data_IF_774755381561
#
_entry.id   IF_774755381561
#
_cell.length_a   1.000
_cell.length_b   1.000
_cell.length_c   1.000
_cell.angle_alpha   90.00
_cell.angle_beta   90.00
_cell.angle_gamma   90.00
#
_symmetry.space_group_name_H-M   'P 1'
#
loop_
_entity.id
_entity.type
_entity.pdbx_description
1 polymer ?
#
# COMPACT_ATOMS: atom_id res chain seq x y z
N UNK A 1 14.94 7.23 -19.16
CA UNK A 1 14.45 7.67 -17.49
C UNK A 1 13.04 7.45 -16.84
N UNK A 2 12.45 6.39 -16.75
CA UNK A 2 11.35 5.99 -16.45
C UNK A 2 10.28 6.41 -15.11
N UNK A 3 11.07 7.08 -14.14
CA UNK A 3 10.53 7.62 -13.06
C UNK A 3 9.41 8.63 -13.15
N UNK A 4 8.72 9.17 -14.49
CA UNK A 4 7.69 10.04 -14.63
C UNK A 4 6.30 9.22 -15.11
N UNK A 5 6.82 7.94 -15.58
CA UNK A 5 5.72 7.10 -16.32
C UNK A 5 4.49 7.16 -15.15
N UNK A 6 5.14 6.31 -13.85
CA UNK A 6 4.49 6.32 -12.80
C UNK A 6 3.84 7.67 -11.97
N UNK A 7 3.71 8.86 -12.21
CA UNK A 7 3.76 9.77 -11.68
C UNK A 7 2.31 10.78 -12.04
N UNK A 8 1.27 10.81 -11.63
CA UNK A 8 0.40 11.23 -12.35
C UNK A 8 0.24 13.06 -12.56
N UNK A 9 0.33 12.78 -13.63
CA UNK A 9 0.19 14.71 -14.24
C UNK A 9 -0.83 15.47 -13.38
N UNK A 10 -1.95 14.96 -13.36
CA UNK A 10 -2.87 15.38 -12.62
C UNK A 10 -3.14 16.04 -11.15
N UNK A 11 -1.92 15.58 -10.68
CA UNK A 11 -1.56 15.89 -9.07
C UNK A 11 -0.98 17.14 -9.15
N UNK A 12 0.29 17.70 -9.62
CA UNK A 12 0.50 18.74 -9.89
C UNK A 12 -0.19 19.04 -10.98
N UNK A 13 -0.26 19.06 -12.23
CA UNK A 13 -1.17 19.96 -12.50
C UNK A 13 -2.14 20.01 -13.39
N UNK A 14 -3.24 18.65 -13.05
CA UNK A 14 -4.67 18.70 -13.16
C UNK A 14 -5.41 19.72 -12.30
N UNK A 15 -6.92 19.77 -12.75
CA UNK A 15 -8.07 20.54 -12.72
C UNK A 15 -8.36 20.38 -10.90
N UNK A 16 -8.77 20.70 -10.08
CA UNK A 16 -9.01 19.98 -8.71
C UNK A 16 -9.97 18.73 -8.47
N UNK A 17 -10.90 18.49 -9.28
CA UNK A 17 -11.81 17.40 -9.64
C UNK A 17 -10.41 15.98 -9.95
N UNK A 18 -9.81 15.82 -10.78
CA UNK A 18 -8.88 14.90 -11.01
C UNK A 18 -7.69 15.07 -9.62
N UNK A 19 -7.49 15.93 -9.16
CA UNK A 19 -6.58 15.99 -7.80
C UNK A 19 -7.57 14.70 -7.24
N UNK A 20 -8.84 15.20 -6.74
CA UNK A 20 -9.68 14.64 -5.96
C UNK A 20 -9.77 13.21 -5.75
N UNK A 21 -10.17 12.87 -7.29
CA UNK A 21 -10.27 11.59 -7.92
C UNK A 21 -8.77 10.41 -7.59
N UNK A 22 -7.59 11.18 -7.99
CA UNK A 22 -6.54 10.95 -7.82
C UNK A 22 -6.27 10.61 -6.36
N UNK A 23 -6.71 11.25 -5.28
CA UNK A 23 -6.26 11.06 -3.98
C UNK A 23 -7.36 9.85 -3.54
N UNK A 24 -8.45 10.12 -4.07
CA UNK A 24 -9.69 9.21 -3.26
C UNK A 24 -9.08 7.77 -3.86
N UNK A 25 -8.84 7.17 -4.92
CA UNK A 25 -8.23 6.55 -5.55
C UNK A 25 -7.03 5.86 -5.15
N UNK A 26 -6.34 6.62 -4.76
CA UNK A 26 -5.15 6.17 -3.94
C UNK A 26 -5.29 5.89 -2.53
N UNK A 27 -5.09 6.76 -2.08
CA UNK A 27 -5.39 6.66 -0.56
C UNK A 27 -6.34 6.44 0.30
N UNK A 28 -7.45 5.58 -0.68
CA UNK A 28 -8.85 4.76 -0.21
C UNK A 28 -9.04 3.62 -0.59
N UNK A 29 -9.41 4.01 -1.91
CA UNK A 29 -9.95 2.15 -3.07
C UNK A 29 -8.39 1.81 -2.96
N UNK A 30 -7.53 1.84 -3.44
CA UNK A 30 -5.89 0.97 -3.44
C UNK A 30 -5.69 0.35 -2.34
N UNK A 31 -5.80 1.15 -0.90
CA UNK A 31 -5.35 0.39 -0.10
C UNK A 31 -6.36 -0.55 0.32
N UNK A 32 -7.59 0.08 0.14
CA UNK A 32 -8.91 -0.92 0.63
C UNK A 32 -8.50 -2.63 -0.07
N UNK A 33 -8.33 -2.40 -1.59
CA UNK A 33 -8.21 -3.33 -1.95
C UNK A 33 -7.19 -4.73 -2.22
N UNK A 34 -5.91 -3.71 -1.89
CA UNK A 34 -5.02 -4.15 -0.99
C UNK A 34 -4.98 -5.03 -0.11
N UNK A 35 -5.13 -4.74 0.84
CA UNK A 35 -5.73 -4.85 2.41
C UNK A 35 -6.33 -6.63 1.99
N UNK A 36 -7.53 -6.59 1.73
CA UNK A 36 -8.25 -7.50 1.00
C UNK A 36 -7.43 -8.44 0.45
N UNK A 37 -7.11 -8.44 -0.47
CA UNK A 37 -6.26 -9.29 -1.33
C UNK A 37 -5.26 -9.63 -0.76
N UNK A 38 -4.15 -8.77 -0.06
CA UNK A 38 -2.45 -9.53 0.27
C UNK A 38 -3.09 -9.65 1.64
N UNK A 39 -3.33 -9.38 2.49
CA UNK A 39 -3.93 -9.85 4.26
C UNK A 39 -5.43 -10.80 4.21
N UNK A 40 -6.16 -10.39 3.32
CA UNK A 40 -7.57 -11.28 3.76
C UNK A 40 -7.40 -12.79 3.01
N UNK A 41 -6.99 -12.73 1.47
CA UNK A 41 -6.57 -13.65 1.01
C UNK A 41 -5.19 -14.48 0.73
N UNK A 42 -4.46 -13.80 0.88
CA UNK A 42 -2.87 -13.93 0.61
C UNK A 42 -1.98 -14.51 1.30
N UNK A 43 -1.91 -13.78 2.86
CA UNK A 43 -1.41 -14.34 3.70
C UNK A 43 -2.20 -15.02 4.76
N UNK A 44 -3.82 -15.43 4.87
CA UNK A 44 -4.60 -16.28 5.24
C UNK A 44 -4.38 -17.50 4.67
N UNK A 45 -4.08 -17.72 3.42
CA UNK A 45 -3.69 -19.21 2.71
C UNK A 45 -2.29 -19.44 2.84
N UNK A 46 -1.38 -18.60 3.05
CA UNK A 46 -0.10 -18.87 3.26
C UNK A 46 0.19 -19.07 4.74
N UNK A 47 -0.20 -18.73 5.41
CA UNK A 47 -0.56 -18.97 6.75
C UNK A 47 -0.95 -20.19 7.49
N UNK A 48 -2.17 -20.26 6.61
CA UNK A 48 -2.95 -22.09 6.66
C UNK A 48 -1.90 -23.04 5.90
N UNK A 49 -0.89 -22.68 5.57
CA UNK A 49 0.25 -23.56 4.81
C UNK A 49 1.86 -23.96 5.87
N UNK A 50 2.02 -22.43 5.78
CA UNK A 50 3.61 -22.59 6.46
C UNK A 50 3.67 -21.79 7.70
N UNK A 51 2.41 -21.19 8.35
CA UNK A 51 3.06 -20.87 9.71
C UNK A 51 2.70 -19.46 9.70
N UNK A 52 3.28 -18.18 10.54
CA UNK A 52 3.11 -17.09 10.87
C UNK A 52 4.21 -16.32 10.05
N UNK A 53 5.18 -16.93 10.33
CA UNK A 53 6.66 -15.88 10.12
C UNK A 53 6.78 -16.25 9.00
N UNK A 54 6.77 -17.52 8.01
CA UNK A 54 6.68 -17.31 6.27
C UNK A 54 5.46 -16.61 5.61
N UNK A 55 4.59 -17.06 6.29
CA UNK A 55 3.46 -16.06 5.88
C UNK A 55 3.35 -14.54 5.73
N UNK A 56 3.52 -14.39 6.65
CA UNK A 56 4.56 -12.47 6.83
C UNK A 56 5.18 -12.01 5.32
N UNK A 57 6.56 -12.94 5.63
CA UNK A 57 7.77 -12.23 4.83
C UNK A 57 7.07 -12.71 3.30
N UNK A 58 6.40 -13.81 2.72
CA UNK A 58 6.13 -14.15 1.64
C UNK A 58 5.16 -13.90 1.15
N UNK A 59 4.31 -12.94 2.02
CA UNK A 59 2.93 -11.91 1.44
C UNK A 59 3.34 -10.60 1.33
N UNK A 60 4.23 -10.21 2.74
CA UNK A 60 5.09 -8.74 2.59
C UNK A 60 5.53 -8.80 0.68
N UNK A 61 7.01 -9.71 0.88
CA UNK A 61 7.87 -9.50 -0.51
C UNK A 61 6.81 -9.78 -1.50
N UNK A 62 5.49 -10.38 -1.80
CA UNK A 62 4.87 -10.56 -2.92
C UNK A 62 4.27 -9.20 -2.95
N UNK A 63 4.06 -8.86 -1.96
CA UNK A 63 3.08 -7.20 -2.14
C UNK A 63 3.95 -5.94 -2.54
N UNK A 64 4.97 -6.33 -2.14
CA UNK A 64 6.48 -5.17 -2.17
C UNK A 64 7.02 -4.95 -3.83
N UNK A 65 7.00 -6.66 -4.15
CA UNK A 65 7.31 -6.72 -5.92
C UNK A 65 6.49 -6.25 -6.66
N UNK A 66 4.98 -6.45 -6.33
CA UNK A 66 4.04 -5.97 -6.99
C UNK A 66 3.93 -4.09 -7.07
N UNK A 67 4.81 -3.88 -6.54
CA UNK A 67 4.51 -2.38 -6.52
C UNK A 67 5.95 -1.73 -7.90
N UNK A 68 7.03 -2.71 -8.42
CA UNK A 68 7.85 -2.16 -9.12
C UNK A 68 8.97 -1.35 -9.14
N UNK A 69 9.06 -1.09 -7.47
CA UNK A 69 9.78 0.34 -7.16
C UNK A 69 11.18 -0.40 -7.29
N UNK A 70 12.34 0.22 -7.23
CA UNK A 70 13.86 0.04 -6.97
C UNK A 70 14.22 -0.02 -5.11
N UNK A 71 15.06 -0.69 -4.76
CA UNK A 71 15.80 -1.29 -3.64
C UNK A 71 14.65 -0.68 -2.58
N UNK A 72 15.36 0.98 -2.30
CA UNK A 72 14.24 1.79 -1.40
C UNK A 72 13.03 1.78 -1.22
N UNK A 73 12.71 1.73 -2.16
CA UNK A 73 10.50 1.82 -2.20
C UNK A 73 10.32 0.20 -1.95
N UNK A 74 11.26 -0.81 -2.45
CA UNK A 74 11.03 -2.30 -2.16
C UNK A 74 10.93 -2.23 -0.70
N UNK A 75 11.75 -1.51 -0.05
CA UNK A 75 12.13 -2.07 1.50
C UNK A 75 11.34 -1.27 2.48
N UNK A 76 10.54 -0.35 1.73
CA UNK A 76 9.36 0.76 2.68
C UNK A 76 8.49 -0.10 2.36
N UNK A 77 8.03 -0.27 1.18
CA UNK A 77 6.60 -1.16 1.19
C UNK A 77 6.72 -2.69 1.74
N UNK A 78 7.80 -3.80 1.73
CA UNK A 78 7.94 -4.48 2.40
C UNK A 78 7.39 -4.35 3.96
N UNK A 79 8.32 -3.72 4.32
CA UNK A 79 8.12 -3.43 5.78
C UNK A 79 6.96 -3.00 5.86
N UNK A 80 6.25 -1.94 5.64
CA UNK A 80 5.12 -1.65 5.70
C UNK A 80 4.06 -2.75 5.47
N UNK A 81 4.37 -3.93 4.52
CA UNK A 81 4.24 -5.17 4.23
C UNK A 81 3.68 -5.78 5.27
N UNK A 82 5.02 -6.24 5.80
CA UNK A 82 5.05 -7.22 7.10
C UNK A 82 4.23 -6.57 8.28
N UNK A 83 4.45 -5.00 8.49
CA UNK A 83 3.70 -4.55 9.62
C UNK A 83 2.26 -4.85 9.47
N UNK A 84 1.58 -4.88 8.22
CA UNK A 84 0.00 -4.74 8.08
C UNK A 84 -0.34 -6.02 8.62
N UNK A 85 0.17 -7.38 7.69
CA UNK A 85 0.74 -8.29 8.18
C UNK A 85 0.20 -8.82 9.94
N UNK A 86 1.35 -8.45 10.49
CA UNK A 86 1.67 -8.80 11.80
C UNK A 86 0.42 -8.06 12.84
N UNK A 87 -0.31 -7.10 11.92
CA UNK A 87 -1.49 -6.25 12.47
C UNK A 87 -2.52 -7.26 12.22
N UNK A 88 -2.34 -7.93 11.38
CA UNK A 88 -3.80 -8.69 10.99
C UNK A 88 -3.61 -9.88 11.93
N UNK A 89 -2.38 -10.50 12.17
CA UNK A 89 -2.22 -11.72 12.54
C UNK A 89 -2.62 -11.43 14.30
N UNK A 90 -2.41 -10.43 14.74
CA UNK A 90 -2.84 -10.09 16.05
C UNK A 90 -4.24 -9.88 16.78
N UNK A 91 -4.70 -8.86 15.58
CA UNK A 91 -6.10 -8.33 15.71
C UNK A 91 -7.16 -9.09 14.82
N UNK A 92 -6.91 -10.22 13.91
CA UNK A 92 -7.96 -11.08 13.25
C UNK A 92 -9.21 -9.86 12.68
N UNK A 93 -8.04 -8.43 12.27
CA UNK A 93 -9.07 -7.75 12.07
C UNK A 93 -8.40 -6.99 10.70
N UNK A 94 -8.91 -6.45 9.58
CA UNK A 94 -8.07 -5.88 8.36
C UNK A 94 -8.36 -4.40 8.95
N UNK A 95 -9.45 -3.68 9.53
CA UNK A 95 -9.51 -2.65 9.78
C UNK A 95 -7.74 -1.95 10.37
N UNK A 96 -7.04 -2.61 11.17
CA UNK A 96 -6.34 -1.31 11.89
C UNK A 96 -4.66 -1.39 10.80
N UNK A 97 -4.79 -2.79 9.73
CA UNK A 97 -3.86 -2.75 8.65
C UNK A 97 -4.57 -1.58 7.57
N UNK A 98 -5.52 -1.58 7.62
CA UNK A 98 -6.05 -0.84 6.70
C UNK A 98 -6.39 0.97 6.76
N UNK A 99 -6.75 1.09 7.56
CA UNK A 99 -6.63 2.60 8.54
C UNK A 99 -5.06 3.09 8.27
N UNK A 100 -3.94 2.33 8.43
CA UNK A 100 -2.64 2.63 8.61
C UNK A 100 -2.30 2.47 7.81
N UNK A 101 -2.47 1.67 6.00
CA UNK A 101 -2.42 2.12 5.31
C UNK A 101 -2.99 3.00 4.59
N UNK A 102 -3.71 3.31 4.49
CA UNK A 102 -4.66 4.40 3.80
C UNK A 102 -4.29 6.22 4.47
N UNK A 103 -3.83 5.99 5.89
CA UNK A 103 -3.55 7.32 6.45
C UNK A 103 -2.18 6.85 5.93
N UNK A 104 -1.31 6.13 5.66
CA UNK A 104 0.12 6.47 5.04
C UNK A 104 0.22 7.25 3.72
N UNK A 105 -0.82 6.49 3.00
CA UNK A 105 -0.96 7.11 1.46
C UNK A 105 -1.80 8.59 1.67
N UNK A 106 -2.14 8.99 2.31
CA UNK A 106 -2.93 10.24 2.98
C UNK A 106 -1.74 11.05 3.13
N UNK A 107 -0.98 10.65 3.64
CA UNK A 107 0.60 11.58 4.62
C UNK A 107 0.98 12.00 3.11
N UNK A 108 1.49 10.66 2.56
CA UNK A 108 2.43 10.99 1.24
C UNK A 108 1.69 11.52 0.17
N UNK A 109 0.09 11.48 -0.29
CA UNK A 109 -0.27 12.34 -1.11
C UNK A 109 -0.53 13.85 -1.02
N UNK A 110 -0.90 14.06 0.37
CA UNK A 110 -1.20 15.36 0.92
C UNK A 110 0.51 16.25 0.75
N UNK A 111 1.46 15.16 1.07
CA UNK A 111 3.05 16.03 1.42
C UNK A 111 3.28 16.39 -0.44
N UNK A 112 3.06 15.44 -1.51
CA UNK A 112 3.12 15.33 -2.62
C UNK A 112 2.01 16.68 -3.31
N UNK A 113 1.06 16.58 -2.83
CA UNK A 113 0.38 17.77 -3.05
C UNK A 113 0.70 19.36 -2.92
N UNK A 114 1.32 19.42 -1.59
CA UNK A 114 1.94 20.54 -0.86
C UNK A 114 2.82 20.70 -1.23
N UNK A 115 4.38 19.87 -1.72
CA UNK A 115 5.03 20.20 -2.33
C UNK A 115 4.93 20.72 -3.99
N UNK A 116 3.67 20.32 -4.91
CA UNK A 116 3.42 19.97 -6.00
C UNK A 116 2.45 21.66 -6.47
N UNK A 117 2.26 22.52 -5.41
CA UNK A 117 1.23 23.14 -5.92
C UNK A 117 1.43 24.13 -4.46
#
# INVERSE_FOLDING_TARGET
SHWAEWFDSDLAWGPAAAVAVTLVASVVLAPAFEEIIFRGVLYGSLRARFGVWPAVVMSAAIFALAHGYGAAGFASVFLSGALWAWSYERTRSLLPGMIAHMANNAAVGLTLLWLLR
#
